data_IF_280707262852
#
_entry.id   IF_280707262852
#
_cell.length_a   1.000
_cell.length_b   1.000
_cell.length_c   1.000
_cell.angle_alpha   90.00
_cell.angle_beta   90.00
_cell.angle_gamma   90.00
#
_symmetry.space_group_name_H-M   'P 1'
#
loop_
_entity.id
_entity.type
_entity.pdbx_description
1 polymer ?
#
# COMPACT_ATOMS: atom_id res chain seq x y z
N UNK A 1 -8.28 11.34 17.87
CA UNK A 1 -7.83 12.53 16.46
C UNK A 1 -7.56 10.77 15.61
N UNK A 2 -8.24 10.75 14.81
CA UNK A 2 -8.69 9.88 14.03
C UNK A 2 -7.79 9.88 12.50
N UNK A 3 -6.80 8.86 12.15
CA UNK A 3 -5.72 8.85 11.36
C UNK A 3 -6.77 9.24 9.98
N UNK A 4 -5.93 10.05 9.25
CA UNK A 4 -6.63 10.05 7.78
C UNK A 4 -5.84 9.38 6.77
N UNK A 5 -7.28 8.57 6.28
CA UNK A 5 -7.50 7.61 5.43
C UNK A 5 -7.86 8.21 3.80
N UNK A 6 -6.77 7.82 3.18
CA UNK A 6 -7.24 8.24 1.40
C UNK A 6 -7.59 7.18 0.55
N UNK A 7 -8.67 6.62 -0.17
CA UNK A 7 -8.57 5.65 -1.30
C UNK A 7 -7.80 5.57 -2.10
N UNK A 8 -7.42 5.06 -2.44
CA UNK A 8 -6.43 4.88 -4.20
C UNK A 8 -7.75 4.45 -5.35
N UNK A 9 -7.58 5.61 -6.00
CA UNK A 9 -7.99 5.37 -7.43
C UNK A 9 -7.61 4.19 -7.89
N UNK A 10 -8.40 3.05 -7.89
CA UNK A 10 -8.28 1.69 -8.96
C UNK A 10 -9.05 2.01 -9.97
N UNK A 11 -8.90 1.58 -11.27
CA UNK A 11 -9.89 1.12 -12.51
C UNK A 11 -10.53 0.37 -12.82
N UNK A 12 -10.26 -0.99 -11.06
CA UNK A 12 -11.19 -2.15 -11.34
C UNK A 12 -10.08 -3.49 -10.12
N UNK A 13 -11.03 -3.95 -10.06
CA UNK A 13 -9.91 -4.85 -9.39
C UNK A 13 -8.59 -5.39 -9.97
N UNK A 14 -7.70 -5.48 -9.01
CA UNK A 14 -5.82 -5.45 -9.82
C UNK A 14 -5.42 -6.94 -9.78
N UNK A 15 -5.19 -7.83 -10.89
CA UNK A 15 -4.33 -8.86 -10.39
C UNK A 15 -3.27 -8.78 -10.52
N UNK A 16 -2.29 -9.08 -9.02
CA UNK A 16 -0.79 -9.51 -9.00
C UNK A 16 -0.16 -10.06 -9.99
N UNK A 17 0.62 -9.02 -10.53
CA UNK A 17 1.59 -9.58 -11.63
C UNK A 17 2.80 -9.06 -11.46
N UNK A 18 3.31 -8.38 -10.98
CA UNK A 18 4.28 -7.69 -9.88
C UNK A 18 4.26 -6.15 -10.73
N UNK A 19 3.24 -5.38 -11.46
CA UNK A 19 2.70 -4.46 -11.74
C UNK A 19 3.29 -3.73 -10.67
N UNK A 20 3.51 -2.19 -10.49
CA UNK A 20 3.75 -1.03 -9.53
C UNK A 20 2.45 -0.25 -9.89
N UNK A 21 2.33 -0.14 -8.17
CA UNK A 21 0.86 0.82 -8.62
C UNK A 21 1.48 2.30 -8.36
N UNK A 22 0.58 3.39 -9.06
CA UNK A 22 1.40 4.64 -8.83
C UNK A 22 0.77 4.81 -7.12
N UNK A 23 1.28 6.16 -6.85
CA UNK A 23 0.87 6.76 -5.12
C UNK A 23 0.79 7.74 -5.56
N UNK A 24 -0.33 8.69 -4.88
CA UNK A 24 0.11 9.88 -4.26
C UNK A 24 1.23 10.14 -3.65
N UNK A 25 2.07 11.19 -3.75
CA UNK A 25 2.92 11.53 -3.46
C UNK A 25 2.92 11.84 -1.42
N UNK A 26 3.36 11.36 -0.56
CA UNK A 26 2.75 11.33 0.98
C UNK A 26 4.00 10.70 1.69
N UNK A 27 3.76 10.93 3.13
CA UNK A 27 4.09 10.24 4.41
C UNK A 27 2.86 9.19 4.53
N UNK A 28 2.85 8.32 4.88
CA UNK A 28 1.91 7.81 5.48
C UNK A 28 2.62 6.36 6.12
N UNK A 29 1.70 5.82 7.04
CA UNK A 29 2.02 4.83 8.10
C UNK A 29 1.77 3.34 7.91
N UNK A 30 0.70 3.08 7.33
CA UNK A 30 0.02 1.79 6.32
C UNK A 30 -0.59 2.27 4.97
N UNK A 31 -0.66 1.34 4.13
CA UNK A 31 -0.64 0.65 3.24
C UNK A 31 -1.92 -0.06 3.43
N UNK A 32 -3.49 -0.09 3.58
CA UNK A 32 -3.92 -0.77 3.33
C UNK A 32 -4.52 -1.47 2.09
N UNK A 33 -5.37 -2.40 2.09
CA UNK A 33 -5.22 -3.49 0.96
C UNK A 33 -6.54 -4.55 1.43
N UNK A 34 -7.22 -4.66 0.67
CA UNK A 34 -8.53 -5.14 0.62
C UNK A 34 -7.93 -6.56 -0.69
N UNK A 35 -8.36 -8.10 -0.46
CA UNK A 35 -7.03 -8.69 -1.55
C UNK A 35 -8.31 -9.99 -1.40
N UNK A 36 -8.23 -10.86 -2.53
CA UNK A 36 -8.84 -11.74 -2.95
C UNK A 36 -7.65 -12.81 -2.87
N UNK A 37 -7.48 -13.84 -2.13
CA UNK A 37 -6.56 -14.86 -2.26
C UNK A 37 -7.19 -16.34 -2.12
N UNK A 38 -6.28 -17.36 -2.88
CA UNK A 38 -7.09 -18.74 -2.56
C UNK A 38 -6.98 -19.60 -1.18
N UNK A 39 -5.56 -19.04 -0.61
CA UNK A 39 -4.81 -19.24 0.43
C UNK A 39 -3.93 -18.11 1.47
N UNK A 40 -4.33 -18.30 2.50
CA UNK A 40 -3.32 -17.41 3.42
C UNK A 40 -2.03 -17.54 3.08
N UNK A 41 -1.46 -16.56 3.18
CA UNK A 41 0.23 -16.59 2.55
C UNK A 41 0.87 -14.94 3.14
N UNK A 42 2.22 -15.46 2.91
CA UNK A 42 3.02 -13.84 3.10
C UNK A 42 3.73 -13.58 1.51
N UNK A 43 4.03 -12.38 0.84
CA UNK A 43 3.87 -12.26 -0.12
C UNK A 43 4.92 -10.87 0.25
N UNK A 44 6.10 -10.48 -0.75
CA UNK A 44 6.66 -9.43 -0.73
C UNK A 44 5.99 -8.13 -1.43
N UNK A 45 5.94 -7.17 -0.87
CA UNK A 45 5.73 -5.96 -1.62
C UNK A 45 7.21 -5.01 -1.94
N UNK A 46 6.94 -4.12 -2.58
CA UNK A 46 8.37 -3.20 -2.99
C UNK A 46 7.86 -1.62 -2.87
N UNK A 47 8.10 -1.00 -1.47
CA UNK A 47 7.69 0.45 -1.78
C UNK A 47 8.35 0.95 -2.90
N UNK A 48 8.16 2.12 -3.10
CA UNK A 48 8.85 3.01 -4.13
C UNK A 48 8.97 4.66 -2.89
N UNK A 49 10.01 4.93 -2.82
CA UNK A 49 10.66 6.64 -2.02
C UNK A 49 10.64 6.72 -3.18
N UNK A 50 10.96 8.44 -2.87
CA UNK A 50 11.41 9.54 -3.64
C UNK A 50 13.13 9.11 -3.41
N UNK A 51 13.41 8.82 -2.46
CA UNK A 51 14.88 8.14 -1.88
C UNK A 51 15.13 6.82 -2.11
N UNK A 52 14.44 5.95 -2.42
CA UNK A 52 14.81 4.69 -2.85
C UNK A 52 14.09 3.35 -2.82
N UNK A 53 13.73 2.18 -2.56
CA UNK A 53 13.31 1.58 -2.17
C UNK A 53 13.17 -0.06 -1.60
N UNK A 54 12.61 -0.14 -0.46
CA UNK A 54 11.96 -1.16 0.64
C UNK A 54 11.01 -1.92 0.46
N UNK A 55 12.19 -3.74 0.50
CA UNK A 55 11.22 -4.78 0.38
C UNK A 55 10.02 -4.63 1.85
N UNK A 56 9.08 -4.89 1.79
CA UNK A 56 8.17 -5.22 2.70
C UNK A 56 7.45 -6.19 2.74
N UNK A 57 6.42 -7.16 3.96
CA UNK A 57 5.84 -8.06 3.78
C UNK A 57 4.52 -8.09 3.64
N UNK A 58 3.57 -8.59 2.61
CA UNK A 58 2.32 -8.28 3.18
C UNK A 58 2.00 -9.45 3.46
N UNK A 59 1.07 -9.34 4.45
CA UNK A 59 0.80 -11.14 5.14
C UNK A 59 -1.24 -11.18 4.58
N UNK A 60 -1.40 -12.27 3.99
CA UNK A 60 -2.60 -12.61 3.32
C UNK A 60 -3.30 -13.69 4.23
N UNK A 61 -4.51 -12.91 4.70
CA UNK A 61 -5.52 -14.31 5.36
C UNK A 61 -6.35 -15.17 5.16
N UNK A 62 -6.06 -15.39 3.53
CA UNK A 62 -7.10 -15.97 2.54
C UNK A 62 -8.29 -15.89 2.34
N UNK A 63 -8.58 -16.34 1.37
CA UNK A 63 -10.37 -15.98 1.06
C UNK A 63 -10.73 -15.14 0.39
N UNK A 64 -11.82 -14.73 0.55
CA UNK A 64 -12.47 -13.36 -0.32
C UNK A 64 -13.01 -12.44 0.55
N UNK A 65 -11.82 -11.30 -0.18
CA UNK A 65 -12.43 -9.89 0.32
C UNK A 65 -11.83 -9.69 1.84
N UNK A 66 -10.49 -10.27 2.36
CA UNK A 66 -9.39 -10.00 3.31
C UNK A 66 -9.15 -8.85 3.70
N UNK A 67 -8.83 -8.09 4.66
CA UNK A 67 -8.02 -6.97 4.85
C UNK A 67 -7.09 -7.14 5.79
N UNK A 68 -6.05 -6.28 4.86
CA UNK A 68 -4.35 -6.12 5.74
C UNK A 68 -3.64 -5.03 5.11
N UNK A 69 -2.79 -5.17 5.43
CA UNK A 69 -2.20 -3.87 5.54
C UNK A 69 -0.68 -4.13 5.74
N UNK A 70 0.47 -3.38 4.53
CA UNK A 70 1.81 -2.66 4.92
C UNK A 70 2.37 -1.87 5.88
N UNK A 71 3.29 -2.30 6.88
CA UNK A 71 3.79 -0.66 7.63
C UNK A 71 4.60 -0.05 6.43
N UNK A 72 5.04 1.15 6.16
CA UNK A 72 5.46 2.25 5.80
C UNK A 72 6.63 2.64 6.60
N UNK A 73 7.82 1.48 6.88
CA UNK A 73 8.66 2.06 7.86
C UNK A 73 9.97 2.78 7.87
N UNK A 74 10.05 3.42 6.50
CA UNK A 74 10.94 4.52 6.16
C UNK A 74 10.02 5.66 6.38
N UNK A 75 10.41 6.66 6.93
CA UNK A 75 10.30 8.15 7.19
C UNK A 75 10.96 8.80 5.99
N UNK A 76 10.25 8.62 4.20
CA UNK A 76 10.38 9.34 3.35
C UNK A 76 9.33 9.40 1.98
N UNK A 77 9.05 10.09 1.40
CA UNK A 77 7.86 10.23 0.55
C UNK A 77 7.43 9.08 -0.39
N UNK A 78 6.66 8.06 -0.08
CA UNK A 78 6.12 6.83 -0.84
C UNK A 78 5.52 7.65 -2.03
N UNK A 79 5.91 6.76 -3.24
CA UNK A 79 5.33 7.11 -5.06
C UNK A 79 4.70 6.27 -5.18
N UNK A 80 5.34 4.77 -4.80
CA UNK A 80 4.41 3.50 -5.26
C UNK A 80 4.83 2.40 -4.60
N UNK A 81 4.26 1.20 -5.25
CA UNK A 81 3.94 0.09 -4.64
C UNK A 81 3.81 -0.85 -5.38
N UNK A 82 4.68 -1.74 -5.89
CA UNK A 82 5.21 -3.00 -6.69
C UNK A 82 4.37 -4.11 -5.96
N UNK A 83 3.30 -4.16 -6.21
CA UNK A 83 2.53 -5.65 -5.58
C UNK A 83 3.32 -6.69 -5.97
N UNK A 84 3.20 -7.86 -5.60
CA UNK A 84 3.87 -9.28 -6.00
C UNK A 84 3.48 -9.85 -7.09
N UNK A 85 4.34 -10.86 -7.80
CA UNK A 85 4.42 -11.36 -8.88
C UNK A 85 3.09 -12.84 -8.19
N UNK A 86 1.79 -12.71 -8.50
CA UNK A 86 0.87 -14.01 -7.42
C UNK A 86 -0.16 -13.68 -8.23
N UNK A 87 -0.47 -14.38 -9.61
CA UNK A 87 -1.61 -13.98 -10.50
C UNK A 87 -2.83 -14.49 -9.42
N UNK A 88 -2.34 -15.64 -8.39
CA UNK A 88 -3.90 -15.80 -7.96
C UNK A 88 -4.34 -15.11 -6.67
N UNK A 89 -3.36 -13.48 -6.34
CA UNK A 89 -4.31 -12.43 -5.64
C UNK A 89 -4.77 -11.61 -6.36
N UNK A 90 -6.12 -10.76 -5.87
CA UNK A 90 -6.29 -9.93 -6.74
C UNK A 90 -6.69 -8.71 -5.71
N UNK A 91 -6.41 -7.68 -5.62
CA UNK A 91 -6.22 -6.35 -5.13
C UNK A 91 -7.77 -5.75 -5.13
N UNK A 92 -8.90 -5.26 -4.35
CA UNK A 92 -9.80 -5.11 -4.74
C UNK A 92 -10.21 -3.65 -4.69
N UNK A 93 -9.63 -2.97 -3.14
CA UNK A 93 -9.44 -1.68 -2.97
C UNK A 93 -8.25 -1.48 -2.05
N UNK A 94 -7.35 -0.27 -2.21
CA UNK A 94 -5.95 0.15 -1.34
C UNK A 94 -6.56 1.66 -1.00
N UNK A 95 -6.09 2.00 0.51
CA UNK A 95 -5.90 2.82 0.74
C UNK A 95 -4.79 3.47 1.70
N UNK A 96 -4.53 4.80 1.76
CA UNK A 96 -3.24 5.04 2.10
C UNK A 96 -3.53 5.70 3.31
N UNK A 97 -3.05 5.36 4.43
CA UNK A 97 -3.01 5.81 6.23
C UNK A 97 -1.94 7.11 6.34
N UNK A 98 -2.27 7.90 6.52
CA UNK A 98 -1.42 9.35 6.82
C UNK A 98 -1.15 9.24 8.04
N UNK A 99 -0.17 9.79 8.46
CA UNK A 99 0.28 9.50 10.25
C UNK A 99 -0.59 10.96 10.68
N UNK A 100 -1.11 10.79 11.96
CA UNK A 100 -1.92 11.27 12.84
C UNK A 100 -1.41 12.47 13.11
N UNK A 101 -0.29 13.11 13.18
CA UNK A 101 0.42 13.86 13.39
C UNK A 101 0.74 14.79 12.32
N UNK A 102 0.38 14.39 10.97
CA UNK A 102 0.47 15.62 9.85
C UNK A 102 0.44 16.73 10.06
N UNK A 103 0.55 17.42 11.00
CA UNK A 103 0.18 18.96 10.99
C UNK A 103 1.11 19.53 9.28
N UNK A 104 0.57 20.54 8.78
CA UNK A 104 0.89 20.87 7.41
C UNK A 104 2.56 21.24 7.65
N UNK A 105 3.13 20.79 7.56
CA UNK A 105 4.78 21.67 7.84
C UNK A 105 4.92 21.78 6.28
N UNK A 106 4.68 23.76 5.72
CA UNK A 106 5.76 24.16 5.22
C UNK A 106 5.56 23.82 3.36
N UNK A 107 4.11 24.83 2.87
CA UNK A 107 4.73 25.52 1.83
C UNK A 107 5.31 27.14 2.44
N UNK A 108 6.64 26.76 2.13
CA UNK A 108 7.72 28.06 2.31
C UNK A 108 9.01 27.73 1.29
N UNK A 109 8.08 28.55 0.12
CA UNK A 109 9.08 29.66 -0.65
C UNK A 109 8.31 29.95 -1.54
#
# INVERSE_FOLDING_TARGET
MSPRIAPLALTGPVVCRGQVLDLPEGLYDWVHVEVDAPVAGEHTVWLYYTGGLDPEVLVVPGGTAGWTRVGVARRDTLVGVRLPDAPELVIRSVSLVAPAHAEAGAAHV
#
